data_IF_428175377429
#
_entry.id   IF_428175377429
#
_cell.length_a   1.000
_cell.length_b   1.000
_cell.length_c   1.000
_cell.angle_alpha   90.00
_cell.angle_beta   90.00
_cell.angle_gamma   90.00
#
_symmetry.space_group_name_H-M   'P 1'
#
loop_
_entity.id
_entity.type
_entity.pdbx_description
1 polymer ?
#
# COMPACT_ATOMS: atom_id res chain seq x y z
N UNK A 1 54.81 24.49 -13.45
CA UNK A 1 54.91 23.88 -15.00
C UNK A 1 53.61 24.00 -14.85
N UNK A 2 52.68 24.86 -14.72
CA UNK A 2 51.18 24.86 -15.46
C UNK A 2 51.37 24.97 -17.06
N UNK A 3 52.36 25.54 -17.51
CA UNK A 3 52.43 25.44 -19.28
C UNK A 3 54.07 24.84 -19.60
N UNK A 4 54.23 23.76 -19.49
CA UNK A 4 55.53 23.61 -19.57
C UNK A 4 56.24 23.51 -21.16
N UNK A 5 55.51 23.44 -22.25
CA UNK A 5 55.99 24.65 -23.18
C UNK A 5 56.74 25.45 -23.61
N UNK A 6 56.13 26.92 -22.58
CA UNK A 6 56.32 28.24 -22.83
C UNK A 6 57.94 28.06 -22.63
N UNK A 7 58.48 27.08 -22.24
CA UNK A 7 60.11 27.06 -21.41
C UNK A 7 60.88 26.79 -22.33
N UNK A 8 61.30 27.33 -23.14
CA UNK A 8 61.82 27.53 -24.87
C UNK A 8 63.90 27.60 -24.51
N UNK A 9 63.74 27.50 -22.99
CA UNK A 9 65.57 27.68 -22.68
C UNK A 9 66.72 26.67 -22.78
N UNK A 10 65.86 25.60 -23.35
CA UNK A 10 67.25 24.57 -23.72
C UNK A 10 66.35 23.29 -24.33
N UNK A 11 66.79 23.42 -26.00
CA UNK A 11 66.45 21.91 -26.58
C UNK A 11 66.06 20.74 -26.29
N UNK A 12 67.72 20.73 -25.35
CA UNK A 12 67.26 19.34 -24.99
C UNK A 12 66.15 18.28 -24.19
N UNK A 13 65.67 19.63 -23.22
CA UNK A 13 64.48 19.30 -22.79
C UNK A 13 63.14 18.92 -23.57
N UNK A 14 62.71 19.46 -24.64
CA UNK A 14 62.29 19.56 -25.39
C UNK A 14 61.11 18.84 -25.93
N UNK A 15 61.91 17.43 -25.76
CA UNK A 15 60.99 16.16 -25.57
C UNK A 15 60.40 15.66 -24.33
N UNK A 16 61.12 15.90 -23.39
CA UNK A 16 60.55 15.79 -22.36
C UNK A 16 59.32 16.66 -21.62
N UNK A 17 59.19 17.76 -21.79
CA UNK A 17 58.52 19.06 -21.52
C UNK A 17 57.69 18.22 -22.63
N UNK A 18 57.47 17.67 -23.62
CA UNK A 18 56.06 17.06 -24.95
C UNK A 18 55.50 16.08 -23.80
N UNK A 19 56.49 15.56 -23.50
CA UNK A 19 56.13 13.97 -22.49
C UNK A 19 55.05 14.45 -21.30
N UNK A 20 55.86 15.52 -20.72
CA UNK A 20 54.92 16.10 -19.45
C UNK A 20 53.56 16.60 -19.69
N UNK A 21 53.51 16.93 -21.04
CA UNK A 21 52.72 18.10 -21.41
C UNK A 21 51.09 17.20 -21.98
N UNK A 22 51.86 16.00 -22.22
CA UNK A 22 50.76 14.92 -23.06
C UNK A 22 50.48 14.32 -22.06
N UNK A 23 51.16 13.75 -20.39
CA UNK A 23 50.49 13.34 -19.36
C UNK A 23 49.59 14.07 -19.11
N UNK A 24 49.72 15.57 -18.63
CA UNK A 24 49.16 16.01 -18.12
C UNK A 24 47.59 16.45 -18.61
N UNK A 25 47.45 16.28 -20.15
CA UNK A 25 46.87 16.45 -20.78
C UNK A 25 45.29 15.17 -20.78
N UNK A 26 46.19 14.00 -20.45
CA UNK A 26 45.60 12.46 -20.22
C UNK A 26 45.19 12.30 -19.25
N UNK A 27 45.82 13.26 -17.74
CA UNK A 27 45.22 13.00 -16.44
C UNK A 27 44.11 13.72 -16.55
N UNK A 28 44.32 15.09 -17.07
CA UNK A 28 43.16 16.00 -17.18
C UNK A 28 42.01 15.92 -17.80
N UNK A 29 42.25 14.83 -18.98
CA UNK A 29 41.25 13.95 -19.85
C UNK A 29 40.46 13.03 -18.80
N UNK A 30 40.80 12.22 -17.96
CA UNK A 30 40.42 11.44 -17.05
C UNK A 30 40.17 11.73 -16.14
N UNK A 31 40.49 12.36 -15.26
CA UNK A 31 39.82 13.20 -13.91
C UNK A 31 38.62 14.18 -14.50
N UNK A 32 38.10 14.63 -15.81
CA UNK A 32 36.89 14.89 -16.15
C UNK A 32 36.22 14.03 -16.47
N UNK A 33 36.50 12.76 -17.43
CA UNK A 33 35.65 11.70 -17.40
C UNK A 33 34.92 10.94 -16.58
N UNK A 34 35.83 10.42 -15.33
CA UNK A 34 35.69 10.32 -13.78
C UNK A 34 34.83 11.16 -13.20
N UNK A 35 34.66 12.40 -13.06
CA UNK A 35 33.76 13.65 -12.41
C UNK A 35 32.24 13.29 -12.81
N UNK A 36 32.34 13.60 -14.85
CA UNK A 36 31.49 13.68 -15.11
C UNK A 36 30.46 12.05 -15.21
N UNK A 37 31.24 10.85 -15.19
CA UNK A 37 30.29 9.84 -14.51
C UNK A 37 29.86 9.62 -13.18
N UNK A 38 30.85 10.73 -11.95
CA UNK A 38 30.17 10.70 -11.02
C UNK A 38 29.05 11.52 -10.86
N UNK A 39 29.03 12.74 -11.67
CA UNK A 39 28.22 13.66 -11.42
C UNK A 39 26.61 12.81 -11.81
N UNK A 40 26.86 12.27 -12.95
CA UNK A 40 25.73 11.63 -13.55
C UNK A 40 25.16 10.33 -13.09
N UNK A 41 25.86 9.67 -12.14
CA UNK A 41 25.71 8.71 -10.98
C UNK A 41 24.42 9.43 -10.16
N UNK A 42 24.94 10.46 -9.44
CA UNK A 42 24.55 11.43 -8.10
C UNK A 42 23.28 12.07 -8.79
N UNK A 43 23.04 12.40 -10.16
CA UNK A 43 22.43 12.92 -10.65
C UNK A 43 20.74 11.90 -10.71
N UNK A 44 21.73 10.31 -11.03
CA UNK A 44 20.57 9.49 -11.29
C UNK A 44 20.29 9.03 -10.23
N UNK A 45 20.91 8.50 -9.01
CA UNK A 45 20.75 8.18 -7.73
C UNK A 45 19.54 9.13 -6.57
N UNK A 46 20.20 10.59 -6.89
CA UNK A 46 19.57 11.84 -6.82
C UNK A 46 18.13 11.94 -6.66
N UNK A 47 17.54 11.23 -8.33
CA UNK A 47 15.86 11.65 -8.78
C UNK A 47 15.44 10.35 -8.01
N UNK A 48 15.92 9.17 -7.43
CA UNK A 48 15.32 8.44 -7.32
C UNK A 48 13.92 8.59 -6.07
N UNK A 49 13.18 7.62 -6.51
CA UNK A 49 12.37 7.17 -5.25
C UNK A 49 12.77 6.88 -3.90
N UNK A 50 13.61 5.54 -4.43
CA UNK A 50 13.71 4.18 -3.92
C UNK A 50 15.12 4.69 -2.67
N UNK A 51 15.52 4.55 -0.97
CA UNK A 51 16.42 4.86 -0.39
C UNK A 51 17.47 4.18 -1.18
N UNK A 52 18.75 4.65 -1.63
CA UNK A 52 20.17 3.49 -1.94
C UNK A 52 20.93 3.90 -0.62
N UNK A 53 21.37 3.02 -0.88
CA UNK A 53 22.59 2.95 0.26
C UNK A 53 23.97 1.72 -0.43
N UNK A 54 25.30 2.53 -0.68
CA UNK A 54 25.98 1.65 -1.13
C UNK A 54 27.32 1.30 0.32
N UNK A 55 27.39 0.07 0.74
CA UNK A 55 28.42 0.25 1.80
C UNK A 55 29.56 -0.80 1.24
N UNK A 56 30.95 -0.41 2.24
CA UNK A 56 32.37 -1.24 1.79
C UNK A 56 32.12 -2.50 2.61
N UNK A 57 32.65 -3.52 2.22
CA UNK A 57 32.73 -4.88 2.87
C UNK A 57 33.41 -5.19 4.55
N UNK A 58 33.01 -3.54 4.89
CA UNK A 58 33.27 -3.60 6.79
C UNK A 58 32.45 -2.98 6.87
N UNK A 59 31.17 -2.46 6.45
CA UNK A 59 29.61 -1.81 6.47
C UNK A 59 29.74 -0.46 6.70
N UNK A 60 31.30 0.15 5.95
CA UNK A 60 30.88 1.44 6.25
C UNK A 60 30.07 2.25 4.65
N UNK A 61 29.45 2.85 5.15
CA UNK A 61 28.68 4.15 3.84
C UNK A 61 30.17 4.56 2.61
N UNK A 62 29.89 4.26 1.87
CA UNK A 62 30.35 4.65 0.59
C UNK A 62 29.40 5.38 -0.01
N UNK A 63 28.01 5.73 -0.31
CA UNK A 63 27.13 6.26 -0.75
C UNK A 63 25.81 6.30 -0.30
N UNK A 64 25.33 7.62 -0.39
CA UNK A 64 23.79 7.52 0.29
C UNK A 64 23.08 8.27 -0.52
N UNK A 65 21.96 7.99 -1.33
CA UNK A 65 21.08 8.74 -1.68
C UNK A 65 20.21 9.73 -0.67
N UNK A 66 19.70 10.70 -1.38
CA UNK A 66 18.56 11.96 -0.96
C UNK A 66 17.31 11.08 0.00
N UNK A 67 16.84 10.43 -0.62
CA UNK A 67 15.24 8.78 -0.07
C UNK A 67 16.28 8.58 0.73
N UNK A 68 17.01 7.53 0.87
CA UNK A 68 17.90 7.44 2.17
C UNK A 68 18.21 8.23 3.02
N UNK A 69 18.76 9.21 3.17
CA UNK A 69 19.33 10.02 4.04
C UNK A 69 18.17 10.62 4.51
N UNK A 70 16.65 11.00 3.75
CA UNK A 70 15.39 11.38 4.56
C UNK A 70 14.92 9.74 4.90
N UNK A 71 14.84 8.35 5.14
CA UNK A 71 14.58 7.48 5.49
C UNK A 71 15.14 7.43 6.63
N UNK A 72 16.72 7.15 7.01
CA UNK A 72 17.25 6.56 8.22
C UNK A 72 17.89 7.81 8.87
N UNK A 73 17.68 9.28 8.55
CA UNK A 73 17.37 10.55 9.20
C UNK A 73 19.65 11.26 9.40
N UNK A 74 20.26 10.10 8.27
CA UNK A 74 21.32 10.28 7.90
C UNK A 74 21.37 12.23 7.07
N UNK A 75 22.78 12.68 7.26
CA UNK A 75 23.18 13.61 6.51
C UNK A 75 24.21 13.44 5.93
N UNK A 76 24.88 13.95 4.92
CA UNK A 76 25.85 13.86 3.80
C UNK A 76 27.09 13.45 4.53
N UNK A 77 27.09 13.59 6.04
CA UNK A 77 28.41 13.77 6.55
C UNK A 77 28.45 12.01 6.92
N UNK A 78 28.00 11.43 6.63
CA UNK A 78 27.27 9.76 7.44
C UNK A 78 28.15 9.42 6.53
N UNK A 79 29.17 9.49 5.38
CA UNK A 79 30.03 8.97 4.30
C UNK A 79 30.80 8.65 5.01
N UNK A 80 31.81 7.25 4.67
CA UNK A 80 32.42 6.97 5.20
C UNK A 80 32.59 6.22 6.60
N UNK A 81 31.57 6.40 7.81
CA UNK A 81 31.30 6.33 8.84
C UNK A 81 30.39 4.92 8.50
N UNK A 82 30.71 3.67 9.69
CA UNK A 82 29.82 2.67 9.80
C UNK A 82 28.16 2.59 9.66
N UNK A 83 26.93 2.12 9.32
CA UNK A 83 26.26 2.20 8.66
C UNK A 83 25.41 2.23 9.89
N UNK A 84 25.86 1.38 11.29
CA UNK A 84 25.36 0.96 12.38
C UNK A 84 25.49 2.01 13.14
N UNK A 85 25.52 3.35 12.72
CA UNK A 85 25.93 4.51 13.74
C UNK A 85 24.91 5.62 13.46
N UNK A 86 24.32 4.91 12.15
CA UNK A 86 23.07 5.76 11.50
C UNK A 86 21.79 5.14 11.78
N UNK A 87 21.61 3.85 11.84
CA UNK A 87 20.37 3.09 12.34
C UNK A 87 21.13 1.80 12.96
N UNK A 88 20.92 1.49 14.33
CA UNK A 88 21.50 0.55 15.55
C UNK A 88 20.38 -0.67 15.48
N UNK A 89 19.33 -0.73 14.57
CA UNK A 89 18.44 -2.04 14.73
C UNK A 89 18.94 -3.07 14.72
N UNK A 90 18.97 -4.12 15.05
CA UNK A 90 19.52 -5.59 15.15
C UNK A 90 19.35 -6.34 14.29
N UNK A 91 17.88 -6.01 13.61
CA UNK A 91 17.98 -6.29 12.15
C UNK A 91 18.16 -6.59 11.23
N UNK A 92 18.97 -4.98 11.15
CA UNK A 92 19.51 -4.37 10.00
C UNK A 92 21.11 -4.85 9.82
N UNK A 93 21.49 -5.37 11.28
CA UNK A 93 23.15 -6.20 11.40
C UNK A 93 23.18 -7.29 10.97
N UNK A 94 21.79 -8.16 11.33
CA UNK A 94 21.74 -9.24 10.66
C UNK A 94 21.19 -9.97 9.19
N UNK A 95 20.55 -8.63 8.64
CA UNK A 95 20.11 -8.43 7.67
C UNK A 95 21.51 -8.35 6.88
N UNK A 96 22.71 -7.45 6.87
CA UNK A 96 23.72 -6.74 6.13
C UNK A 96 24.38 -8.54 6.16
N UNK A 97 24.49 -9.39 7.63
CA UNK A 97 25.40 -10.16 8.03
C UNK A 97 25.45 -10.96 6.95
N UNK A 98 23.78 -11.49 7.04
CA UNK A 98 23.31 -12.40 5.80
C UNK A 98 23.46 -12.07 4.24
N UNK A 99 23.32 -10.73 4.27
CA UNK A 99 23.78 -10.53 2.74
C UNK A 99 24.89 -11.08 2.39
N UNK A 100 26.05 -10.49 3.22
CA UNK A 100 27.15 -11.06 2.88
C UNK A 100 27.63 -12.36 2.66
N UNK A 101 26.86 -13.01 3.82
CA UNK A 101 27.25 -14.91 3.58
C UNK A 101 26.05 -15.23 2.27
N UNK A 102 25.47 -15.27 2.06
CA UNK A 102 24.27 -15.59 1.00
C UNK A 102 24.19 -15.01 0.33
N UNK A 103 24.50 -13.53 0.08
CA UNK A 103 24.27 -12.98 -1.43
C UNK A 103 23.23 -12.25 -1.21
N UNK A 104 22.68 -12.29 -0.38
CA UNK A 104 21.28 -11.50 -0.43
C UNK A 104 20.30 -11.84 0.24
N UNK A 105 19.42 -10.60 1.44
CA UNK A 105 18.50 -10.37 2.30
C UNK A 105 17.64 -9.46 2.27
N UNK A 106 16.54 -9.76 3.02
CA UNK A 106 15.17 -9.05 2.71
C UNK A 106 14.99 -8.96 4.61
N UNK A 107 14.25 -7.59 4.52
CA UNK A 107 13.91 -6.98 5.84
C UNK A 107 12.74 -6.45 5.61
N UNK A 108 11.51 -6.24 5.87
CA UNK A 108 10.45 -5.38 6.65
C UNK A 108 10.61 -4.49 7.41
N UNK A 109 10.62 -3.31 7.79
CA UNK A 109 10.64 -1.99 8.68
C UNK A 109 9.53 -1.07 8.88
N UNK A 110 8.85 -1.25 9.91
CA UNK A 110 8.36 0.38 9.66
C UNK A 110 8.72 1.61 9.89
N UNK A 111 8.80 2.51 9.64
CA UNK A 111 9.58 3.65 10.17
C UNK A 111 8.47 5.01 9.62
N UNK A 112 8.89 5.79 11.02
CA UNK A 112 7.53 6.77 10.65
C UNK A 112 6.38 6.49 10.65
N UNK A 113 5.67 5.35 10.66
CA UNK A 113 4.37 5.04 10.63
C UNK A 113 3.98 4.20 8.70
N UNK A 114 5.34 4.42 8.21
CA UNK A 114 5.58 3.85 6.74
C UNK A 114 6.10 2.38 6.61
N UNK A 115 5.97 1.31 5.74
CA UNK A 115 6.44 0.13 5.78
C UNK A 115 7.60 0.26 4.57
N UNK A 116 8.96 -0.07 5.04
CA UNK A 116 9.39 0.14 4.34
C UNK A 116 10.03 -1.45 3.75
N UNK A 117 10.20 -1.92 2.37
CA UNK A 117 10.96 -3.34 2.30
C UNK A 117 12.71 -3.01 1.76
N UNK A 118 13.20 -3.19 2.89
CA UNK A 118 15.18 -3.00 2.74
C UNK A 118 15.48 -4.44 2.03
N UNK A 119 15.92 -4.25 1.09
CA UNK A 119 16.49 -5.17 -0.13
C UNK A 119 18.25 -5.20 0.27
N UNK A 120 19.13 -6.07 0.83
CA UNK A 120 20.34 -6.18 1.13
C UNK A 120 20.64 -7.29 -0.46
N UNK A 121 22.01 -6.93 -1.24
CA UNK A 121 22.45 -7.85 -2.20
C UNK A 121 23.79 -7.31 -1.85
N UNK A 122 24.69 -8.53 -2.31
CA UNK A 122 26.35 -8.60 -2.45
C UNK A 122 26.67 -7.70 -4.01
N UNK A 123 27.85 -7.01 -3.70
CA UNK A 123 28.34 -6.71 -4.87
C UNK A 123 29.61 -7.32 -4.78
N UNK A 124 29.81 -8.36 -5.93
CA UNK A 124 30.75 -9.26 -6.55
C UNK A 124 31.84 -8.16 -7.81
N UNK A 125 32.87 -8.23 -7.72
CA UNK A 125 33.77 -7.82 -8.81
C UNK A 125 34.62 -9.07 -8.73
N UNK A 126 34.95 -9.59 -9.90
CA UNK A 126 36.18 -10.34 -10.01
C UNK A 126 36.64 -11.67 -9.29
N UNK A 127 35.45 -11.69 -8.47
CA UNK A 127 35.50 -13.37 -7.34
C UNK A 127 35.65 -12.37 -5.83
N UNK A 128 35.71 -11.24 -5.94
CA UNK A 128 35.91 -10.47 -4.72
C UNK A 128 34.63 -9.38 -4.47
N UNK A 129 34.53 -9.92 -3.24
CA UNK A 129 33.28 -9.00 -2.19
C UNK A 129 33.49 -7.50 -1.89
N UNK A 130 33.16 -6.74 -2.44
CA UNK A 130 33.19 -4.85 -2.54
C UNK A 130 32.54 -4.66 -1.52
N UNK A 131 31.27 -5.34 -1.40
CA UNK A 131 30.36 -4.63 -0.43
C UNK A 131 29.04 -4.81 -0.47
N UNK A 132 28.06 -4.25 0.02
CA UNK A 132 26.46 -4.51 -0.29
C UNK A 132 25.84 -2.90 -0.63
N UNK A 133 25.20 -3.73 -1.39
CA UNK A 133 24.04 -2.63 -1.42
C UNK A 133 22.76 -2.44 -0.83
N UNK A 134 22.39 -1.56 -0.39
CA UNK A 134 20.49 -1.82 0.16
C UNK A 134 20.07 -0.83 -0.46
N UNK A 135 18.77 -0.97 -0.85
CA UNK A 135 17.49 -0.53 -2.02
C UNK A 135 16.30 -0.54 -0.61
N UNK A 136 16.05 0.66 -0.35
CA UNK A 136 14.42 0.71 0.38
C UNK A 136 13.63 0.93 -0.23
N UNK A 137 12.40 0.18 -0.52
CA UNK A 137 11.19 0.43 -0.89
C UNK A 137 10.05 0.99 0.08
N UNK A 138 9.19 2.13 -0.30
CA UNK A 138 7.94 2.14 0.48
C UNK A 138 7.17 1.51 0.05
N UNK A 139 6.31 0.32 0.48
CA UNK A 139 5.36 -0.71 0.65
C UNK A 139 4.44 -0.13 1.07
N UNK A 140 3.99 0.77 1.86
CA UNK A 140 3.21 1.29 2.77
C UNK A 140 1.45 0.76 2.27
N UNK A 141 1.72 1.25 0.99
CA UNK A 141 0.39 1.03 0.06
C UNK A 141 -0.08 -0.40 0.34
N UNK A 142 0.83 -1.08 -0.33
CA UNK A 142 1.06 -2.72 -0.38
C UNK A 142 0.63 -3.65 0.57
N UNK A 143 1.10 -2.98 1.29
CA UNK A 143 0.98 -3.35 3.20
C UNK A 143 -0.04 -3.45 4.13
N UNK A 144 -1.08 -2.25 3.43
CA UNK A 144 -2.01 -2.35 3.70
C UNK A 144 -3.57 -2.54 3.14
N UNK A 145 -2.89 -2.54 1.67
CA UNK A 145 -3.65 -3.76 0.75
C UNK A 145 -3.84 -5.06 1.28
N UNK A 146 -2.48 -5.51 1.61
CA UNK A 146 -2.18 -7.10 2.09
C UNK A 146 -3.28 -7.30 3.57
N UNK A 147 -3.44 -6.17 4.30
CA UNK A 147 -3.47 -6.31 5.56
C UNK A 147 -5.16 -6.20 5.21
N UNK A 148 -5.61 -5.48 4.81
CA UNK A 148 -7.28 -5.11 4.19
C UNK A 148 -7.55 -6.20 3.90
N UNK A 149 -7.09 -6.79 2.69
CA UNK A 149 -7.50 -8.11 2.09
C UNK A 149 -7.32 -9.30 2.96
N UNK A 150 -6.26 -9.39 4.21
CA UNK A 150 -6.78 -10.27 5.07
C UNK A 150 -7.57 -10.36 6.08
N UNK A 151 -7.65 -9.14 7.09
CA UNK A 151 -8.81 -8.96 7.54
C UNK A 151 -9.93 -9.37 6.86
N UNK A 152 -10.40 -8.85 5.33
CA UNK A 152 -11.66 -9.16 4.51
C UNK A 152 -11.96 -10.60 4.81
N UNK A 153 -10.83 -11.33 4.31
CA UNK A 153 -10.85 -12.73 4.20
C UNK A 153 -11.22 -13.26 5.63
N UNK A 154 -10.63 -13.10 6.88
CA UNK A 154 -10.98 -13.24 8.23
C UNK A 154 -12.25 -13.41 8.62
N UNK A 155 -12.97 -12.05 8.31
CA UNK A 155 -14.16 -11.42 8.87
C UNK A 155 -15.10 -12.39 7.68
N UNK A 156 -15.16 -12.49 6.77
CA UNK A 156 -15.81 -13.20 5.74
C UNK A 156 -15.60 -14.26 6.40
N UNK A 157 -15.17 -14.94 6.72
CA UNK A 157 -14.91 -16.47 7.13
C UNK A 157 -15.72 -16.49 8.66
N UNK A 158 -15.70 -15.22 9.44
CA UNK A 158 -16.59 -15.83 10.65
C UNK A 158 -17.53 -15.51 10.54
N UNK A 159 -18.49 -14.33 9.74
CA UNK A 159 -19.77 -14.10 8.87
C UNK A 159 -20.12 -15.23 8.72
N UNK A 160 -19.55 -16.09 7.44
CA UNK A 160 -20.15 -17.41 6.94
C UNK A 160 -20.54 -18.50 8.23
N UNK A 161 -19.25 -18.18 9.20
CA UNK A 161 -19.69 -19.96 9.90
C UNK A 161 -20.47 -20.30 11.08
N UNK A 162 -20.82 -18.77 11.83
CA UNK A 162 -21.76 -17.98 12.51
C UNK A 162 -23.10 -18.68 12.09
N UNK A 163 -24.33 -18.20 11.08
CA UNK A 163 -25.44 -19.11 10.65
C UNK A 163 -25.61 -20.11 10.44
N UNK A 164 -24.06 -20.94 9.11
CA UNK A 164 -23.73 -21.97 9.34
C UNK A 164 -23.96 -22.98 10.51
N UNK A 165 -23.40 -22.68 11.35
CA UNK A 165 -23.49 -23.05 12.66
C UNK A 165 -24.65 -23.26 13.51
N UNK A 166 -25.46 -22.57 13.37
CA UNK A 166 -26.95 -22.06 13.64
C UNK A 166 -27.71 -23.21 12.97
N UNK A 167 -27.84 -23.36 11.65
CA UNK A 167 -28.09 -24.30 10.74
C UNK A 167 -27.77 -25.46 11.07
N UNK A 168 -26.65 -25.72 11.23
CA UNK A 168 -26.19 -27.45 11.58
C UNK A 168 -26.43 -27.80 12.65
N UNK A 169 -26.74 -26.93 13.75
CA UNK A 169 -27.05 -27.40 15.49
C UNK A 169 -28.45 -27.19 15.35
N UNK A 170 -28.97 -26.33 14.77
CA UNK A 170 -30.88 -26.81 14.67
C UNK A 170 -31.08 -28.02 14.09
N UNK A 171 -30.69 -28.29 12.71
CA UNK A 171 -30.85 -29.53 12.13
C UNK A 171 -30.73 -30.57 12.69
N UNK A 172 -29.52 -31.00 13.29
CA UNK A 172 -29.44 -31.95 14.47
C UNK A 172 -30.00 -32.46 15.48
N UNK A 173 -30.13 -30.94 16.07
CA UNK A 173 -31.12 -31.07 17.16
C UNK A 173 -32.94 -31.75 16.48
N UNK A 174 -33.13 -31.28 15.32
CA UNK A 174 -34.57 -31.67 14.97
C UNK A 174 -34.49 -33.02 14.05
N UNK A 175 -33.20 -34.09 13.29
CA UNK A 175 -32.65 -34.87 13.20
C UNK A 175 -33.14 -36.13 14.58
N UNK A 176 -32.18 -35.89 15.18
CA UNK A 176 -31.92 -36.71 17.08
C UNK A 176 -33.33 -36.80 17.43
N UNK A 177 -34.40 -35.93 17.58
CA UNK A 177 -35.26 -35.76 18.15
C UNK A 177 -35.68 -35.52 19.30
N UNK A 178 -34.50 -34.47 19.59
CA UNK A 178 -34.31 -34.10 20.58
C UNK A 178 -35.30 -32.13 21.04
N UNK A 179 -36.08 -32.22 20.20
CA UNK A 179 -36.85 -30.72 19.78
C UNK A 179 -38.12 -31.24 19.83
N UNK A 180 -38.89 -30.69 20.36
CA UNK A 180 -40.50 -31.25 21.16
C UNK A 180 -41.46 -30.96 19.64
N UNK A 181 -42.27 -31.80 19.33
CA UNK A 181 -43.40 -31.29 18.22
C UNK A 181 -43.93 -29.71 17.84
N UNK A 182 -44.06 -29.09 19.15
CA UNK A 182 -44.18 -27.74 19.36
C UNK A 182 -43.58 -26.98 19.24
N UNK A 183 -42.29 -27.05 19.40
CA UNK A 183 -40.73 -26.29 18.76
C UNK A 183 -40.61 -26.69 17.64
N UNK A 184 -40.87 -27.73 16.79
CA UNK A 184 -39.89 -27.81 15.36
C UNK A 184 -40.82 -26.62 14.65
N UNK A 185 -41.41 -25.95 14.75
CA UNK A 185 -41.47 -24.78 13.63
C UNK A 185 -40.55 -24.00 13.66
N UNK A 186 -40.37 -23.20 14.83
CA UNK A 186 -39.44 -22.54 15.23
C UNK A 186 -38.05 -22.88 14.70
N UNK A 187 -37.52 -24.07 15.02
CA UNK A 187 -36.17 -24.32 14.66
C UNK A 187 -36.10 -23.88 13.05
N UNK A 188 -36.90 -25.28 12.19
CA UNK A 188 -37.21 -24.40 10.62
C UNK A 188 -37.20 -23.30 10.60
N UNK A 189 -37.48 -22.33 10.97
CA UNK A 189 -37.53 -21.24 10.70
C UNK A 189 -36.70 -20.79 11.12
N UNK A 190 -35.69 -20.97 11.82
CA UNK A 190 -34.70 -20.51 12.22
C UNK A 190 -33.53 -20.60 11.25
N UNK A 191 -33.43 -21.76 10.95
CA UNK A 191 -32.94 -22.53 9.62
C UNK A 191 -33.05 -21.74 8.09
N UNK A 192 -34.11 -21.89 8.04
CA UNK A 192 -34.70 -20.65 6.84
C UNK A 192 -34.11 -19.42 6.77
N UNK A 193 -34.19 -18.44 8.20
CA UNK A 193 -33.42 -17.55 8.12
C UNK A 193 -32.16 -17.03 8.37
N UNK A 194 -31.79 -17.90 8.84
CA UNK A 194 -29.77 -17.95 8.57
C UNK A 194 -29.36 -18.28 7.68
N UNK A 195 -30.28 -19.55 6.38
CA UNK A 195 -29.72 -19.56 5.32
C UNK A 195 -30.22 -18.18 4.59
N UNK A 196 -31.65 -17.49 4.63
CA UNK A 196 -31.59 -16.19 3.77
C UNK A 196 -30.58 -15.33 3.87
N UNK A 197 -29.56 -14.85 5.51
CA UNK A 197 -28.85 -14.10 5.58
C UNK A 197 -27.54 -14.79 4.88
N UNK A 198 -27.12 -15.75 4.91
CA UNK A 198 -26.14 -16.63 4.06
C UNK A 198 -26.25 -16.08 3.09
N UNK A 199 -27.50 -15.71 2.07
CA UNK A 199 -27.55 -15.79 0.76
C UNK A 199 -27.37 -14.46 0.45
N UNK A 200 -27.75 -13.46 1.54
CA UNK A 200 -27.72 -12.30 1.55
C UNK A 200 -26.07 -11.58 1.55
N UNK A 201 -25.51 -12.36 2.45
CA UNK A 201 -23.82 -12.14 2.60
C UNK A 201 -22.99 -12.35 1.74
N UNK A 202 -23.61 -13.78 0.70
CA UNK A 202 -23.00 -14.09 -0.48
C UNK A 202 -22.91 -13.28 -1.54
N UNK A 203 -24.36 -12.41 -1.52
CA UNK A 203 -24.24 -11.55 -2.73
C UNK A 203 -23.97 -10.09 -2.31
N UNK A 204 -23.61 -9.69 -1.45
CA UNK A 204 -22.82 -8.75 -0.69
C UNK A 204 -21.17 -8.90 -1.17
N UNK A 205 -20.68 -10.10 -0.77
CA UNK A 205 -19.28 -10.22 -1.15
C UNK A 205 -19.05 -10.28 -2.53
N UNK A 206 -19.78 -11.21 -3.31
CA UNK A 206 -19.89 -11.10 -5.08
C UNK A 206 -19.80 -9.83 -5.63
N UNK A 207 -21.13 -9.01 -5.19
CA UNK A 207 -20.70 -7.37 -5.46
C UNK A 207 -19.90 -6.53 -5.40
N UNK A 208 -18.85 -6.74 -4.19
CA UNK A 208 -17.28 -6.13 -3.52
C UNK A 208 -16.74 -6.87 -4.73
N UNK A 209 -16.72 -7.52 -4.89
CA UNK A 209 -15.83 -8.49 -5.70
C UNK A 209 -16.13 -7.82 -7.29
N UNK A 210 -16.86 -7.52 -7.84
CA UNK A 210 -17.34 -6.99 -9.23
C UNK A 210 -16.53 -5.59 -8.99
N UNK A 211 -16.88 -4.82 -7.79
CA UNK A 211 -16.41 -3.51 -7.49
C UNK A 211 -14.99 -3.65 -7.96
N UNK A 212 -14.21 -4.47 -7.32
CA UNK A 212 -12.81 -4.60 -7.46
C UNK A 212 -12.24 -4.60 -8.67
N UNK A 213 -12.66 -5.59 -9.66
CA UNK A 213 -12.59 -5.87 -10.99
C UNK A 213 -12.36 -4.94 -11.99
N UNK A 214 -12.88 -3.56 -11.56
CA UNK A 214 -12.75 -2.71 -12.19
C UNK A 214 -13.28 -2.17 -14.00
N UNK A 215 -14.38 -2.93 -13.80
CA UNK A 215 -15.58 -3.08 -15.21
C UNK A 215 -15.25 -1.57 -15.24
N UNK A 216 -14.97 -1.24 -16.55
CA UNK A 216 -16.23 0.38 -16.81
C UNK A 216 -17.39 0.64 -17.11
N UNK A 217 -17.73 0.97 -16.11
CA UNK A 217 -19.39 1.14 -15.42
C UNK A 217 -19.67 2.26 -16.23
N UNK A 218 -20.57 2.52 -16.68
CA UNK A 218 -20.92 4.03 -17.52
C UNK A 218 -21.15 4.90 -16.25
N UNK A 219 -20.62 6.17 -16.52
CA UNK A 219 -20.84 7.26 -15.38
C UNK A 219 -22.01 7.93 -16.58
N UNK A 220 -23.02 9.11 -15.39
CA UNK A 220 -24.13 9.58 -16.00
C UNK A 220 -24.41 10.75 -15.36
N UNK A 221 -24.88 11.67 -15.68
CA UNK A 221 -25.51 12.47 -14.79
C UNK A 221 -26.84 12.21 -13.75
N UNK A 222 -26.37 12.18 -12.66
CA UNK A 222 -27.39 11.34 -11.41
C UNK A 222 -28.24 12.33 -10.66
N UNK A 223 -29.72 12.61 -11.07
CA UNK A 223 -30.12 13.60 -9.58
C UNK A 223 -30.38 13.03 -8.49
N UNK A 224 -29.51 13.84 -7.75
CA UNK A 224 -29.62 12.97 -6.13
C UNK A 224 -30.66 13.35 -5.32
N UNK A 225 -31.48 14.21 -5.38
CA UNK A 225 -32.73 14.33 -5.01
C UNK A 225 -34.24 13.03 -5.36
N UNK A 226 -33.86 12.57 -6.82
CA UNK A 226 -34.45 11.76 -7.40
C UNK A 226 -34.39 10.07 -6.75
N UNK A 227 -32.74 10.45 -6.45
CA UNK A 227 -32.35 8.59 -6.30
C UNK A 227 -32.54 8.86 -4.85
N UNK A 228 -32.15 9.68 -4.26
CA UNK A 228 -32.87 9.46 -2.67
C UNK A 228 -34.31 9.40 -2.42
N UNK A 229 -35.40 9.94 -3.19
CA UNK A 229 -36.74 9.78 -3.02
C UNK A 229 -37.35 8.11 -3.66
N UNK A 230 -36.32 7.49 -4.55
CA UNK A 230 -36.36 6.36 -5.06
C UNK A 230 -36.13 5.07 -4.01
N UNK A 231 -35.03 5.37 -3.45
CA UNK A 231 -34.46 4.39 -2.34
C UNK A 231 -35.23 4.73 -1.08
N UNK A 232 -35.69 5.81 -0.69
CA UNK A 232 -36.98 6.05 0.15
C UNK A 232 -38.28 5.36 0.04
N UNK A 233 -39.00 5.34 -0.82
CA UNK A 233 -39.86 5.09 -1.54
C UNK A 233 -39.50 3.29 -1.46
N UNK A 234 -38.44 2.75 -1.78
CA UNK A 234 -38.19 1.22 -1.72
C UNK A 234 -38.11 0.59 -0.39
N UNK A 235 -37.96 1.40 0.47
CA UNK A 235 -38.02 1.20 2.19
C UNK A 235 -38.79 1.68 2.84
N UNK A 236 -40.59 1.44 1.89
CA UNK A 236 -41.65 2.61 2.99
C UNK A 236 -42.17 1.07 3.66
N UNK A 237 -42.36 0.07 3.50
CA UNK A 237 -42.98 -1.31 3.48
C UNK A 237 -42.15 -1.42 5.03
N UNK A 238 -40.38 -1.53 4.85
CA UNK A 238 -40.18 -2.17 6.34
C UNK A 238 -40.10 -0.77 7.10
N UNK A 239 -40.11 0.62 7.24
CA UNK A 239 -40.19 1.52 7.73
C UNK A 239 -41.60 1.65 8.65
N UNK A 240 -42.72 1.28 7.87
CA UNK A 240 -44.01 1.25 8.45
C UNK A 240 -43.87 0.00 9.28
N UNK A 241 -43.28 -1.45 8.97
CA UNK A 241 -43.29 -2.36 9.94
C UNK A 241 -42.46 -2.41 11.15
N UNK A 242 -41.54 -0.94 10.80
CA UNK A 242 -41.05 -1.05 12.55
C UNK A 242 -41.67 0.62 13.07
N UNK A 243 -42.76 0.81 12.77
CA UNK A 243 -43.21 2.69 13.08
C UNK A 243 -42.44 3.49 13.02
N UNK A 244 -41.70 3.84 11.83
CA UNK A 244 -40.31 5.22 11.49
C UNK A 244 -40.96 5.42 10.25
N UNK A 245 -41.38 6.98 10.44
CA UNK A 245 -41.40 7.48 8.97
C UNK A 245 -40.13 7.86 8.44
N UNK A 246 -40.48 8.23 7.21
CA UNK A 246 -38.99 8.59 6.04
C UNK A 246 -39.36 9.09 5.63
N UNK A 247 -38.42 10.38 5.41
CA UNK A 247 -38.74 11.56 4.54
C UNK A 247 -37.74 12.43 4.03
N UNK A 248 -37.97 12.86 2.62
CA UNK A 248 -36.44 13.40 1.94
C UNK A 248 -37.03 14.54 1.87
N UNK A 249 -35.82 15.39 1.77
CA UNK A 249 -36.08 17.30 1.68
C UNK A 249 -35.03 17.71 0.44
N UNK A 250 -34.91 18.50 0.29
CA UNK A 250 -33.76 19.50 -0.09
C UNK A 250 -33.80 19.97 -1.69
N UNK A 251 -32.51 20.42 -2.46
CA UNK A 251 -32.54 20.99 -3.32
C UNK A 251 -32.36 20.04 -4.36
N UNK A 252 -32.50 20.36 -5.66
CA UNK A 252 -32.20 19.37 -7.20
C UNK A 252 -30.74 19.80 -7.24
N UNK A 253 -29.63 18.40 -7.48
CA UNK A 253 -28.36 18.24 -7.79
C UNK A 253 -28.09 17.31 -8.42
N UNK A 254 -27.00 17.44 -9.67
CA UNK A 254 -26.74 16.38 -10.00
C UNK A 254 -25.34 16.77 -9.81
N UNK A 255 -25.50 15.08 -9.71
CA UNK A 255 -23.63 14.54 -9.90
C UNK A 255 -23.08 13.77 -10.76
N UNK A 256 -22.13 13.57 -11.04
CA UNK A 256 -21.56 12.78 -12.38
C UNK A 256 -21.20 11.49 -11.54
N UNK A 257 -21.64 9.79 -12.13
CA UNK A 257 -21.12 8.96 -11.30
C UNK A 257 -21.99 7.43 -12.07
N UNK A 258 -21.74 6.65 -11.45
CA UNK A 258 -22.62 5.65 -11.54
C UNK A 258 -24.12 5.30 -11.12
N UNK A 259 -25.10 5.42 -11.42
CA UNK A 259 -26.25 5.83 -10.85
C UNK A 259 -26.60 4.41 -10.17
N UNK A 260 -26.63 2.97 -10.17
CA UNK A 260 -26.75 2.13 -9.74
C UNK A 260 -25.77 2.32 -8.15
N UNK A 261 -24.68 2.47 -8.33
CA UNK A 261 -23.80 2.66 -7.03
C UNK A 261 -24.29 3.70 -6.27
N UNK A 262 -24.75 4.62 -6.65
CA UNK A 262 -25.26 5.63 -5.84
C UNK A 262 -26.31 5.59 -5.22
N UNK A 263 -27.53 4.45 -5.80
CA UNK A 263 -28.56 4.56 -5.69
C UNK A 263 -28.70 3.30 -4.03
N UNK A 264 -27.35 2.28 -4.13
CA UNK A 264 -26.82 1.38 -3.50
C UNK A 264 -26.73 1.94 -2.01
N UNK A 265 -25.65 3.16 -2.30
CA UNK A 265 -25.37 3.85 -1.05
C UNK A 265 -26.69 4.76 -0.13
N UNK A 266 -27.16 5.43 -1.18
CA UNK A 266 -28.47 6.01 -0.10
C UNK A 266 -29.49 4.70 0.12
N UNK A 267 -29.67 3.26 -0.68
CA UNK A 267 -30.50 2.66 -0.07
C UNK A 267 -29.96 2.60 1.73
N UNK A 268 -28.29 1.69 1.17
CA UNK A 268 -28.15 1.03 2.37
C UNK A 268 -28.05 1.94 4.13
N UNK A 269 -27.75 3.33 3.72
CA UNK A 269 -28.19 4.26 4.83
C UNK A 269 -29.51 4.22 5.08
N UNK A 270 -30.10 4.89 4.70
CA UNK A 270 -31.40 5.05 4.16
C UNK A 270 -32.10 3.40 5.04
N UNK A 271 -31.77 2.14 5.08
CA UNK A 271 -31.92 0.94 5.50
C UNK A 271 -31.42 0.87 6.47
N UNK A 272 -30.32 1.29 6.79
CA UNK A 272 -29.75 0.93 8.55
C UNK A 272 -30.12 2.23 9.18
N UNK A 273 -30.53 3.75 8.87
CA UNK A 273 -31.02 4.40 9.47
C UNK A 273 -32.48 4.07 10.07
N UNK A 274 -33.04 3.48 9.34
CA UNK A 274 -34.75 2.86 9.45
C UNK A 274 -34.30 1.37 10.71
N UNK A 275 -33.22 0.49 10.49
CA UNK A 275 -33.37 -0.17 11.09
C UNK A 275 -32.70 -0.39 12.64
N UNK A 276 -31.90 0.75 12.65
CA UNK A 276 -31.37 1.71 14.05
C UNK A 276 -31.86 2.54 14.41
N UNK A 277 -33.36 2.24 14.24
CA UNK A 277 -34.05 3.40 14.31
C UNK A 277 -35.23 3.00 16.03
N UNK A 278 -35.49 3.81 16.75
CA UNK A 278 -36.41 3.59 17.59
C UNK A 278 -37.80 3.78 17.19
N UNK A 279 -39.15 3.02 17.82
CA UNK A 279 -40.18 2.70 17.13
C UNK A 279 -41.15 4.16 17.68
N UNK A 280 -41.35 4.40 16.27
CA UNK A 280 -42.38 6.14 16.21
C UNK A 280 -41.35 7.16 16.15
N UNK A 281 -39.69 6.57 16.01
CA UNK A 281 -38.54 7.71 15.34
C UNK A 281 -39.36 8.12 13.59
N UNK A 282 -38.16 8.93 13.68
CA UNK A 282 -37.85 9.50 11.99
C UNK A 282 -36.50 9.40 11.54
N UNK A 283 -36.60 9.55 10.06
CA UNK A 283 -35.31 9.48 9.25
C UNK A 283 -35.60 10.52 7.75
N UNK A 284 -34.93 11.62 8.48
CA UNK A 284 -34.68 12.62 7.42
C UNK A 284 -33.47 12.71 6.36
N UNK A 285 -33.54 12.68 5.11
CA UNK A 285 -32.63 12.88 4.24
C UNK A 285 -32.56 14.30 3.63
N UNK A 286 -31.80 14.54 3.81
CA UNK A 286 -31.83 15.93 2.94
C UNK A 286 -30.55 16.14 2.16
N UNK A 287 -30.50 16.90 0.87
CA UNK A 287 -29.96 16.68 0.13
C UNK A 287 -29.82 18.66 -0.20
N UNK A 288 -28.31 18.94 0.31
CA UNK A 288 -27.96 19.72 -0.19
C UNK A 288 -26.69 19.87 -1.26
N UNK A 289 -26.75 20.98 -1.50
CA UNK A 289 -25.41 21.30 -2.21
C UNK A 289 -24.03 21.46 -1.66
#
# INVERSE_FOLDING_TARGET
>A
LEHPLDNNAYEELSPLLGRVYAQQQEIRHRTRDLRQRQDEFEQITGSMREGLVLLDHSGRILSINPAAQALFHADGTCVGQDFLTVDRHPDLTAAIHDAAETGHSQLRAERRGREYQLDFSRIESNGKVLGTVLLAFDVTEQAEAERMRREFTANVSHELKTPLQSIIGSAELLENGLVKPEDQPRFLNRIHQEADRLVALINDILRLSQLDEGGALPHEQVSVLELAQEAARSLTAQAAAQAVHISVTGTAGTVFGVRRLLYEIARNLCENAVKYNVPGGSVTVEVAE
#
